data_IF_658419971723
#
_entry.id   IF_658419971723
#
_cell.length_a   1.000
_cell.length_b   1.000
_cell.length_c   1.000
_cell.angle_alpha   90.00
_cell.angle_beta   90.00
_cell.angle_gamma   90.00
#
_symmetry.space_group_name_H-M   'P 1'
#
loop_
_entity.id
_entity.type
_entity.pdbx_description
1 polymer ?
#
# COMPACT_ATOMS: atom_id res chain seq x y z
N UNK A 1 -75.98 -7.25 -17.01
CA UNK A 1 -75.27 -6.23 -17.57
C UNK A 1 -74.07 -5.61 -16.66
N UNK A 2 -73.13 -5.80 -16.66
CA UNK A 2 -71.91 -5.38 -15.75
C UNK A 2 -71.79 -4.25 -16.86
N UNK A 3 -71.58 -3.19 -15.68
CA UNK A 3 -71.47 -1.87 -16.55
C UNK A 3 -69.95 -2.03 -17.02
N UNK A 4 -70.00 -1.08 -18.63
CA UNK A 4 -68.85 -0.89 -19.31
C UNK A 4 -67.46 -0.03 -18.49
N UNK A 5 -68.38 0.88 -17.20
CA UNK A 5 -67.49 1.37 -16.38
C UNK A 5 -66.50 0.65 -15.45
N UNK A 6 -67.24 0.24 -14.84
CA UNK A 6 -66.55 -1.32 -13.77
C UNK A 6 -65.14 -1.62 -14.33
N UNK A 7 -65.42 -2.30 -15.58
CA UNK A 7 -64.77 -2.95 -16.56
C UNK A 7 -63.27 -1.98 -16.63
N UNK A 8 -63.76 -0.67 -17.19
CA UNK A 8 -62.62 0.42 -17.80
C UNK A 8 -61.83 0.70 -15.66
N UNK A 9 -62.30 0.87 -14.85
CA UNK A 9 -61.89 1.23 -14.14
C UNK A 9 -61.34 -0.03 -13.51
N UNK A 10 -61.55 -1.17 -13.46
CA UNK A 10 -61.05 -2.47 -12.95
C UNK A 10 -59.28 -2.68 -14.07
N UNK A 11 -59.72 -2.27 -15.17
CA UNK A 11 -58.14 -2.72 -16.16
C UNK A 11 -57.35 -1.42 -15.64
N UNK A 12 -58.10 -0.11 -15.55
CA UNK A 12 -56.71 1.20 -14.97
C UNK A 12 -55.74 0.85 -13.66
N UNK A 13 -56.62 -0.01 -12.99
CA UNK A 13 -56.17 -0.05 -11.28
C UNK A 13 -55.41 -1.17 -11.85
N UNK A 14 -55.56 -2.62 -12.56
CA UNK A 14 -54.38 -3.57 -12.82
C UNK A 14 -52.93 -3.32 -13.54
N UNK A 15 -53.82 -1.70 -14.45
CA UNK A 15 -52.50 -0.94 -14.92
C UNK A 15 -51.38 0.03 -14.31
N UNK A 16 -52.45 0.72 -13.35
CA UNK A 16 -51.48 1.35 -12.31
C UNK A 16 -50.63 0.05 -11.27
N UNK A 17 -51.26 -0.82 -10.89
CA UNK A 17 -50.86 -1.95 -10.32
C UNK A 17 -49.27 -2.49 -11.26
N UNK A 18 -49.04 -3.16 -12.13
CA UNK A 18 -48.74 -3.22 -13.67
C UNK A 18 -47.21 -2.13 -13.23
N UNK A 19 -47.42 -0.75 -13.26
CA UNK A 19 -46.44 0.19 -13.63
C UNK A 19 -45.69 0.01 -11.81
N UNK A 20 -46.19 0.36 -10.94
CA UNK A 20 -45.85 0.31 -9.69
C UNK A 20 -44.63 -1.14 -9.64
N UNK A 21 -45.67 -1.93 -9.88
CA UNK A 21 -44.52 -3.25 -9.71
C UNK A 21 -43.32 -3.18 -10.87
N UNK A 22 -43.32 -2.82 -12.34
CA UNK A 22 -42.36 -2.59 -13.16
C UNK A 22 -41.42 -0.94 -11.96
N UNK A 23 -42.08 -0.45 -11.81
CA UNK A 23 -41.28 0.76 -11.19
C UNK A 23 -39.95 0.47 -9.68
N UNK A 24 -40.78 -0.67 -9.23
CA UNK A 24 -40.14 -1.10 -7.94
C UNK A 24 -39.26 -2.30 -8.41
N UNK A 25 -39.32 -2.84 -9.33
CA UNK A 25 -38.46 -4.24 -9.88
C UNK A 25 -37.06 -3.34 -10.45
N UNK A 26 -37.08 -2.02 -11.00
CA UNK A 26 -36.35 -1.47 -11.75
C UNK A 26 -35.50 -0.61 -10.48
N UNK A 27 -35.82 -0.21 -9.46
CA UNK A 27 -35.42 0.24 -8.75
C UNK A 27 -34.52 -1.08 -7.99
N UNK A 28 -35.12 -2.05 -8.12
CA UNK A 28 -34.52 -3.21 -7.15
C UNK A 28 -33.01 -3.59 -8.11
N UNK A 29 -33.79 -3.88 -9.18
CA UNK A 29 -32.31 -3.87 -10.08
C UNK A 29 -31.26 -3.00 -9.90
N UNK A 30 -31.51 -1.37 -9.92
CA UNK A 30 -30.71 -0.73 -9.40
C UNK A 30 -29.67 -0.93 -8.46
N UNK A 31 -30.62 -1.58 -7.65
CA UNK A 31 -29.74 -1.33 -6.05
C UNK A 31 -29.16 -2.60 -5.97
N UNK A 32 -29.67 -3.65 -6.44
CA UNK A 32 -29.07 -5.22 -6.68
C UNK A 32 -27.43 -5.43 -7.45
N UNK A 33 -27.28 -3.80 -8.84
CA UNK A 33 -26.11 -3.68 -9.41
C UNK A 33 -25.64 -2.97 -8.67
N UNK A 34 -24.50 -3.31 -8.06
CA UNK A 34 -23.58 -2.21 -7.31
C UNK A 34 -22.66 -1.69 -8.75
N UNK A 35 -22.36 -0.89 -8.42
CA UNK A 35 -21.42 0.12 -9.72
C UNK A 35 -20.12 -0.90 -9.36
N UNK A 36 -19.99 -1.90 -10.53
CA UNK A 36 -18.94 -3.08 -10.57
C UNK A 36 -17.80 -1.71 -10.12
N UNK A 37 -17.10 -1.87 -9.37
CA UNK A 37 -15.93 -1.66 -8.56
C UNK A 37 -14.86 -1.95 -9.44
N UNK A 38 -14.55 -1.34 -10.45
CA UNK A 38 -13.53 -1.61 -11.32
C UNK A 38 -12.27 -2.37 -10.60
N UNK A 39 -12.35 -3.97 -10.43
CA UNK A 39 -11.95 -4.97 -9.70
C UNK A 39 -10.23 -3.82 -9.92
N UNK A 40 -9.80 -3.54 -9.36
CA UNK A 40 -8.23 -3.19 -9.60
C UNK A 40 -7.83 -4.77 -10.01
N UNK A 41 -7.05 -4.55 -11.23
CA UNK A 41 -6.33 -6.28 -11.23
C UNK A 41 -5.12 -5.63 -10.22
N UNK A 42 -5.74 -7.06 -9.23
CA UNK A 42 -4.07 -7.17 -8.39
C UNK A 42 -2.75 -7.32 -9.05
N UNK A 43 -2.05 -6.41 -9.16
CA UNK A 43 -0.99 -6.42 -10.03
C UNK A 43 0.17 -7.42 -9.39
N UNK A 44 0.62 -7.77 -9.79
CA UNK A 44 1.52 -8.73 -8.84
C UNK A 44 2.74 -8.06 -8.57
N UNK A 45 3.47 -8.16 -7.30
CA UNK A 45 4.71 -7.66 -6.96
C UNK A 45 5.60 -7.89 -7.84
N UNK A 46 6.59 -6.76 -9.08
CA UNK A 46 7.81 -7.09 -9.85
C UNK A 46 8.98 -6.64 -8.65
N UNK A 47 8.61 -5.86 -7.79
CA UNK A 47 9.92 -6.00 -6.62
C UNK A 47 9.47 -5.46 -4.94
N UNK A 48 10.35 -6.15 -4.46
CA UNK A 48 10.18 -5.67 -2.93
C UNK A 48 11.59 -5.05 -2.61
N UNK A 49 11.43 -4.32 -1.82
CA UNK A 49 12.33 -3.69 -0.65
C UNK A 49 11.95 -3.60 0.82
N UNK A 50 12.69 -4.57 1.67
CA UNK A 50 12.88 -5.34 2.73
C UNK A 50 14.05 -4.36 2.97
N UNK A 51 13.19 -3.62 4.73
CA UNK A 51 13.97 -3.06 5.73
C UNK A 51 14.10 -4.10 6.76
N UNK A 52 15.39 -4.28 7.67
CA UNK A 52 15.33 -5.32 8.88
C UNK A 52 16.06 -4.76 9.76
N UNK A 53 15.88 -5.01 11.24
CA UNK A 53 16.48 -4.10 12.27
C UNK A 53 16.45 -5.08 13.07
N UNK A 54 17.63 -4.88 14.32
CA UNK A 54 17.71 -5.40 15.43
C UNK A 54 16.06 -6.58 15.80
N UNK A 55 16.15 -7.71 15.74
CA UNK A 55 15.08 -8.36 15.90
C UNK A 55 14.27 -8.34 16.85
N UNK A 56 14.98 -7.65 18.37
CA UNK A 56 14.45 -7.77 19.66
C UNK A 56 14.61 -5.78 20.33
N UNK A 57 15.04 -5.11 19.26
CA UNK A 57 15.16 -3.92 19.48
C UNK A 57 13.31 -2.99 19.58
N UNK A 58 13.46 -2.26 20.60
CA UNK A 58 11.73 -1.21 20.37
C UNK A 58 12.35 -0.25 19.71
N UNK A 59 13.40 -0.16 18.96
CA UNK A 59 13.40 0.67 18.22
C UNK A 59 12.26 0.83 16.60
N UNK A 60 12.28 1.74 16.37
CA UNK A 60 11.40 1.92 15.23
C UNK A 60 11.90 2.90 13.90
N UNK A 61 11.91 1.76 13.03
CA UNK A 61 12.87 2.47 11.85
C UNK A 61 11.69 2.22 10.99
N UNK A 62 11.69 3.33 9.73
CA UNK A 62 10.45 3.68 8.77
C UNK A 62 11.10 3.11 7.50
N UNK A 63 10.89 2.72 6.57
CA UNK A 63 11.22 3.14 4.98
C UNK A 63 10.47 3.83 4.21
N UNK A 64 11.29 4.32 3.75
CA UNK A 64 11.09 5.75 2.68
C UNK A 64 11.17 5.21 0.99
N UNK A 65 10.49 4.91 0.08
CA UNK A 65 10.70 5.31 -1.16
C UNK A 65 9.62 6.84 -2.03
N UNK A 66 10.55 6.83 -2.62
CA UNK A 66 10.01 7.88 -3.74
C UNK A 66 10.29 7.54 -4.75
N UNK A 67 9.59 7.60 -6.01
CA UNK A 67 9.48 6.82 -7.42
C UNK A 67 9.66 8.03 -8.35
N UNK A 68 10.02 7.83 -9.49
CA UNK A 68 10.21 8.60 -10.55
C UNK A 68 9.87 10.28 -10.75
N UNK A 69 8.60 10.22 -10.10
CA UNK A 69 7.47 11.68 -10.01
C UNK A 69 7.62 11.76 -8.84
N UNK A 70 8.26 11.76 -7.78
CA UNK A 70 8.71 12.65 -6.66
C UNK A 70 7.36 11.97 -5.98
N UNK A 71 6.48 11.26 -6.06
CA UNK A 71 5.58 10.49 -5.37
C UNK A 71 6.09 9.77 -4.02
N UNK A 72 6.14 9.74 -2.76
CA UNK A 72 6.68 8.68 -1.71
C UNK A 72 5.65 7.77 -0.82
N UNK A 73 5.94 6.55 -0.73
CA UNK A 73 5.56 5.69 -0.12
C UNK A 73 5.88 5.43 1.33
N UNK A 74 5.58 5.21 2.28
CA UNK A 74 5.59 5.12 3.71
C UNK A 74 4.78 5.16 4.39
N UNK A 75 5.15 4.99 6.08
CA UNK A 75 3.04 5.14 7.02
C UNK A 75 2.55 6.03 7.06
N UNK A 76 3.14 6.97 6.50
CA UNK A 76 2.25 8.38 6.20
C UNK A 76 1.17 8.58 4.80
N UNK A 77 1.80 7.17 3.84
CA UNK A 77 1.13 6.91 2.19
C UNK A 77 1.57 5.75 2.48
N UNK A 78 0.74 4.94 2.81
CA UNK A 78 1.10 3.49 2.84
C UNK A 78 0.79 2.81 1.29
N UNK A 79 0.29 3.55 0.49
CA UNK A 79 -0.23 3.02 -0.81
C UNK A 79 -0.45 4.47 -2.23
N UNK A 80 0.93 4.29 -2.99
CA UNK A 80 0.96 5.29 -3.69
C UNK A 80 1.69 4.89 -5.23
N UNK A 81 0.61 5.38 -6.23
CA UNK A 81 1.24 4.35 -7.40
C UNK A 81 0.81 3.37 -7.76
N UNK A 82 2.36 2.87 -7.63
CA UNK A 82 2.36 1.24 -7.94
C UNK A 82 2.91 0.69 -6.72
N UNK A 83 3.26 1.64 -5.35
CA UNK A 83 3.99 0.96 -4.76
C UNK A 83 3.76 1.33 -3.57
N UNK A 84 3.43 -0.20 -2.37
CA UNK A 84 2.61 -0.11 -1.50
C UNK A 84 3.18 -0.40 -0.14
N UNK A 85 3.02 0.00 0.98
CA UNK A 85 3.42 -0.29 2.43
C UNK A 85 3.22 -1.63 2.88
N UNK A 86 3.45 -2.87 2.88
CA UNK A 86 2.95 -4.15 2.70
C UNK A 86 3.12 -4.47 4.88
N UNK A 87 3.81 -4.17 4.91
CA UNK A 87 3.91 -3.85 6.93
C UNK A 87 4.83 -3.04 7.23
N UNK A 88 4.25 -2.08 7.91
CA UNK A 88 4.76 -1.59 9.18
C UNK A 88 4.76 -1.66 10.31
N UNK A 89 6.14 -1.89 10.97
CA UNK A 89 6.69 -2.61 11.95
C UNK A 89 6.94 -1.13 13.04
N UNK A 90 6.34 -1.32 14.09
CA UNK A 90 6.52 -0.51 15.37
C UNK A 90 7.38 -0.78 16.14
N UNK A 91 8.41 -2.02 15.83
CA UNK A 91 9.56 -2.36 16.80
C UNK A 91 8.66 -3.38 17.76
N UNK A 92 8.83 -4.00 18.82
CA UNK A 92 8.31 -5.15 19.50
C UNK A 92 6.76 -4.59 20.17
N UNK A 93 6.34 -3.72 19.66
CA UNK A 93 5.01 -2.83 20.11
C UNK A 93 4.09 -4.12 19.68
N UNK A 94 3.90 -4.75 17.92
CA UNK A 94 3.28 -5.36 17.26
C UNK A 94 3.63 -6.79 16.91
N UNK A 95 4.32 -7.07 17.58
CA UNK A 95 5.04 -8.25 17.81
C UNK A 95 4.12 -9.67 18.45
N UNK A 96 3.19 -9.68 19.23
CA UNK A 96 2.31 -10.01 19.61
C UNK A 96 0.73 -10.87 18.77
N UNK A 97 0.87 -11.83 18.33
CA UNK A 97 -0.23 -12.91 18.04
C UNK A 97 -1.07 -13.63 18.86
N UNK A 98 -2.00 -13.04 19.14
CA UNK A 98 -3.34 -13.56 20.15
C UNK A 98 -4.21 -14.88 19.57
N UNK A 99 -4.32 -16.14 19.79
CA UNK A 99 -5.15 -17.23 19.12
C UNK A 99 -6.30 -17.56 19.70
N UNK A 100 -7.35 -17.85 19.02
CA UNK A 100 -8.72 -18.34 19.74
C UNK A 100 -8.63 -19.05 21.09
N UNK A 101 -7.77 -20.01 21.24
CA UNK A 101 -7.22 -20.85 22.48
C UNK A 101 -6.64 -19.84 24.29
N UNK A 102 -6.53 -18.49 23.86
CA UNK A 102 -6.09 -17.62 24.59
C UNK A 102 -4.29 -17.58 24.38
N UNK A 103 -4.13 -18.35 23.83
CA UNK A 103 -2.49 -18.17 23.59
C UNK A 103 -1.88 -17.26 23.17
N UNK A 104 -0.97 -16.95 23.46
CA UNK A 104 -0.44 -15.77 22.76
C UNK A 104 1.14 -15.99 21.96
N UNK A 105 1.71 -15.96 21.06
CA UNK A 105 2.94 -16.11 20.18
C UNK A 105 3.51 -14.66 20.28
N UNK A 106 5.15 -14.40 19.85
CA UNK A 106 5.55 -13.04 20.12
C UNK A 106 6.45 -13.62 18.83
N UNK A 107 6.35 -13.03 17.91
CA UNK A 107 7.00 -13.06 16.49
C UNK A 107 8.61 -11.79 16.65
N UNK A 108 9.54 -11.83 17.15
CA UNK A 108 10.58 -11.06 16.69
C UNK A 108 11.15 -11.14 15.50
N UNK A 109 10.47 -10.01 15.15
CA UNK A 109 10.87 -9.47 13.94
C UNK A 109 11.12 -8.51 12.86
N UNK A 110 11.65 -7.78 13.44
CA UNK A 110 11.56 -6.28 13.23
C UNK A 110 12.03 -5.76 11.30
N UNK A 111 10.33 -5.80 10.68
CA UNK A 111 10.90 -5.95 9.29
C UNK A 111 9.93 -4.79 8.85
N UNK A 112 10.08 -4.09 7.76
CA UNK A 112 9.23 -3.16 6.81
C UNK A 112 9.28 -3.90 5.70
N UNK A 113 7.91 -3.70 4.52
CA UNK A 113 7.98 -4.12 3.01
C UNK A 113 7.46 -2.99 2.69
N UNK A 114 8.36 -2.78 1.44
CA UNK A 114 7.69 -2.10 0.21
C UNK A 114 7.67 -2.72 -0.96
N UNK A 115 6.26 -2.96 -1.70
CA UNK A 115 6.42 -3.81 -3.03
C UNK A 115 5.74 -2.50 -4.50
N UNK A 116 6.29 -3.46 -4.92
CA UNK A 116 6.53 -2.02 -6.50
C UNK A 116 5.73 -2.91 -7.12
N UNK A 117 4.35 -3.04 -7.43
CA UNK A 117 3.42 -3.46 -8.22
C UNK A 117 3.57 -3.22 -9.95
N UNK A 118 4.34 -2.66 -10.32
CA UNK A 118 5.20 -2.15 -11.57
C UNK A 118 5.89 -1.14 -11.46
N UNK A 119 6.60 -0.42 -12.69
CA UNK A 119 7.50 0.70 -12.16
C UNK A 119 7.31 1.82 -13.25
N UNK A 120 8.05 2.42 -13.15
CA UNK A 120 8.29 3.87 -13.93
C UNK A 120 9.53 3.77 -14.42
N UNK A 121 9.72 4.60 -15.48
CA UNK A 121 11.24 4.72 -15.72
C UNK A 121 11.59 5.93 -15.14
N UNK A 122 13.14 5.89 -14.76
CA UNK A 122 13.47 6.82 -13.76
C UNK A 122 14.09 6.50 -12.43
N UNK A 123 14.33 7.38 -11.30
CA UNK A 123 15.29 7.10 -10.33
C UNK A 123 14.41 6.76 -9.64
N UNK A 124 14.21 5.61 -8.62
CA UNK A 124 13.74 5.85 -6.97
C UNK A 124 14.87 6.03 -6.37
N UNK A 125 14.28 6.63 -4.87
CA UNK A 125 15.50 6.92 -3.94
C UNK A 125 14.40 5.95 -2.45
N UNK A 126 15.58 5.22 -2.08
CA UNK A 126 15.63 4.51 -0.68
C UNK A 126 16.21 5.12 0.53
N UNK A 127 15.14 5.37 1.33
CA UNK A 127 15.68 5.80 2.57
C UNK A 127 14.87 5.17 3.71
N UNK A 128 15.80 5.28 4.79
CA UNK A 128 15.40 4.62 6.30
C UNK A 128 15.51 5.95 7.29
N UNK A 129 14.71 6.04 7.63
CA UNK A 129 14.55 7.01 8.84
C UNK A 129 14.23 6.70 10.23
N UNK A 130 15.28 6.84 11.44
CA UNK A 130 14.80 6.36 12.63
C UNK A 130 13.61 7.34 13.28
N UNK A 131 12.42 6.78 13.25
CA UNK A 131 11.50 7.48 13.87
C UNK A 131 11.71 7.51 15.40
N UNK A 132 11.78 6.19 16.41
CA UNK A 132 12.36 6.40 17.67
C UNK A 132 13.17 5.47 17.72
N UNK A 133 14.23 5.50 18.70
CA UNK A 133 15.43 5.10 19.28
C UNK A 133 14.93 5.01 20.77
N UNK A 134 14.91 4.36 21.11
CA UNK A 134 14.92 3.58 22.50
C UNK A 134 16.38 3.30 23.69
N UNK A 135 16.99 2.45 22.64
CA UNK A 135 18.13 2.04 23.36
C UNK A 135 19.32 2.68 23.12
N UNK A 136 20.42 2.37 23.89
CA UNK A 136 21.34 3.39 23.55
C UNK A 136 22.54 2.95 22.50
N UNK A 137 22.41 1.65 22.32
CA UNK A 137 23.21 1.11 21.24
C UNK A 137 23.12 1.61 19.83
N UNK A 138 23.70 1.72 18.85
CA UNK A 138 22.94 1.94 17.56
C UNK A 138 22.18 0.71 17.26
N UNK A 139 21.29 0.88 16.13
CA UNK A 139 20.45 -0.17 15.66
C UNK A 139 21.36 -0.79 14.41
N UNK A 140 21.66 -1.75 13.61
CA UNK A 140 21.38 -2.57 13.07
C UNK A 140 21.24 -2.58 11.78
N UNK A 141 20.79 -2.40 10.67
CA UNK A 141 19.79 -2.01 9.51
C UNK A 141 20.46 -2.87 8.60
N UNK A 142 19.40 -3.52 7.89
CA UNK A 142 19.42 -4.14 6.73
C UNK A 142 18.80 -3.75 5.48
N UNK A 143 18.68 -3.52 4.72
CA UNK A 143 17.74 -3.56 3.43
C UNK A 143 17.99 -4.27 2.23
N UNK A 144 17.43 -4.86 1.74
CA UNK A 144 17.64 -5.30 0.28
C UNK A 144 16.56 -4.90 -0.83
N UNK A 145 16.66 -4.98 -2.33
CA UNK A 145 15.89 -4.73 -3.20
C UNK A 145 15.86 -6.03 -4.35
N UNK A 146 14.50 -6.60 -4.37
CA UNK A 146 14.60 -7.52 -4.84
C UNK A 146 13.69 -7.76 -6.12
N UNK A 147 14.08 -8.28 -7.17
CA UNK A 147 12.84 -8.43 -8.02
C UNK A 147 12.48 -9.84 -8.15
N UNK A 148 11.23 -9.82 -8.42
CA UNK A 148 11.08 -10.95 -8.23
C UNK A 148 10.88 -12.40 -9.21
N UNK A 149 10.42 -11.86 -10.44
CA UNK A 149 10.91 -12.77 -11.18
C UNK A 149 11.33 -12.27 -12.91
N UNK A 150 12.84 -13.15 -12.92
CA UNK A 150 13.18 -13.66 -12.42
C UNK A 150 13.73 -13.23 -10.52
N UNK A 151 13.42 -14.29 -9.75
CA UNK A 151 14.32 -13.98 -8.26
C UNK A 151 15.37 -13.31 -8.53
N UNK A 152 15.82 -12.52 -8.09
CA UNK A 152 16.92 -11.83 -8.16
C UNK A 152 17.47 -10.73 -7.02
N UNK A 153 18.21 -10.89 -6.13
CA UNK A 153 18.89 -9.77 -5.18
C UNK A 153 19.85 -8.91 -6.26
N UNK A 154 18.79 -7.68 -5.57
CA UNK A 154 19.50 -6.58 -6.76
C UNK A 154 20.50 -5.90 -6.11
N UNK A 155 20.74 -5.35 -4.60
CA UNK A 155 21.62 -5.19 -3.81
C UNK A 155 20.95 -5.71 -2.16
N UNK A 156 22.01 -5.80 -1.43
CA UNK A 156 22.05 -5.84 0.08
C UNK A 156 23.01 -4.85 1.32
N UNK A 157 22.45 -3.83 1.48
CA UNK A 157 23.22 -3.05 2.25
C UNK A 157 23.22 -2.97 3.63
N UNK A 158 24.01 -2.83 4.53
CA UNK A 158 24.09 -2.56 5.49
C UNK A 158 24.76 -1.28 6.03
N UNK A 159 24.01 -0.80 6.93
CA UNK A 159 24.05 0.29 7.74
C UNK A 159 23.99 0.29 8.94
N UNK A 160 24.47 1.81 9.72
CA UNK A 160 24.15 1.76 11.29
C UNK A 160 23.10 3.36 11.77
N UNK A 161 22.58 3.05 12.61
CA UNK A 161 21.80 4.42 13.03
C UNK A 161 22.00 4.56 14.58
N UNK A 162 22.03 5.85 14.65
CA UNK A 162 22.05 6.07 16.54
C UNK A 162 21.31 6.66 16.99
N UNK A 163 20.74 7.60 16.10
CA UNK A 163 19.90 8.82 16.54
C UNK A 163 18.81 8.81 16.23
N UNK A 164 17.10 9.35 17.27
CA UNK A 164 16.10 9.86 16.64
C UNK A 164 16.33 11.15 15.62
N UNK A 165 15.64 10.51 14.95
CA UNK A 165 15.14 11.80 13.37
C UNK A 165 16.49 11.52 12.49
N UNK A 166 17.24 10.57 12.55
CA UNK A 166 18.83 10.32 11.82
C UNK A 166 17.59 9.76 10.29
N UNK A 167 17.73 10.32 9.90
CA UNK A 167 17.50 9.88 7.96
C UNK A 167 18.45 9.90 6.93
N UNK A 168 18.34 8.64 5.97
CA UNK A 168 19.48 8.01 5.35
C UNK A 168 19.28 7.30 3.83
N UNK A 169 20.06 8.29 2.85
CA UNK A 169 19.69 7.38 1.47
C UNK A 169 20.59 6.44 1.70
N UNK A 170 19.57 4.83 1.42
CA UNK A 170 20.52 3.84 1.22
C UNK A 170 21.01 3.43 0.11
N UNK A 171 20.18 4.01 -1.16
CA UNK A 171 20.41 3.89 -2.21
C UNK A 171 19.33 4.29 -3.32
N UNK A 172 19.95 5.11 -4.39
CA UNK A 172 19.10 5.27 -5.71
C UNK A 172 19.15 4.26 -6.82
N UNK A 173 18.15 4.45 -7.60
CA UNK A 173 17.79 3.24 -8.16
C UNK A 173 17.37 3.71 -9.51
N UNK A 174 18.31 3.68 -10.86
CA UNK A 174 17.27 4.06 -11.95
C UNK A 174 16.94 2.69 -12.88
N UNK A 175 15.60 2.48 -12.82
CA UNK A 175 14.94 1.81 -13.91
C UNK A 175 14.59 2.37 -15.55
N UNK A 176 15.14 1.37 -16.40
CA UNK A 176 14.81 1.87 -18.19
C UNK A 176 13.16 1.24 -17.97
N UNK A 177 12.83 1.46 -19.25
CA UNK A 177 11.47 1.00 -19.60
C UNK A 177 10.85 -0.98 -19.35
N UNK A 178 12.09 -1.24 -19.44
CA UNK A 178 12.02 -2.74 -18.95
C UNK A 178 12.02 -3.54 -18.12
N UNK A 179 12.52 -2.31 -16.86
CA UNK A 179 12.58 -2.47 -15.06
C UNK A 179 13.95 -2.86 -15.08
N UNK A 180 14.64 -2.37 -15.81
CA UNK A 180 16.34 -2.93 -15.58
C UNK A 180 16.74 -1.86 -14.69
N UNK A 181 18.02 -2.16 -13.63
CA UNK A 181 18.76 -0.60 -13.44
C UNK A 181 19.79 -1.16 -14.51
N UNK A 182 20.08 0.40 -14.87
CA UNK A 182 20.69 1.69 -15.35
C UNK A 182 21.85 2.32 -14.80
N UNK A 183 21.51 2.47 -13.49
CA UNK A 183 22.27 3.39 -13.00
C UNK A 183 22.14 3.13 -11.05
N UNK A 184 23.13 3.21 -10.28
CA UNK A 184 22.49 3.39 -9.22
C UNK A 184 23.63 4.14 -8.36
N UNK A 185 23.03 4.96 -7.22
CA UNK A 185 24.16 5.77 -6.42
C UNK A 185 23.94 5.73 -5.34
N UNK A 186 24.67 7.00 -3.97
CA UNK A 186 23.90 6.91 -2.86
C UNK A 186 23.99 8.54 -2.51
N UNK A 187 23.58 8.95 -3.62
CA UNK A 187 23.44 10.92 -3.02
C UNK A 187 22.12 11.03 -2.16
N UNK A 188 22.50 11.59 -0.58
CA UNK A 188 21.40 11.87 0.18
C UNK A 188 20.77 12.72 -0.72
N UNK A 189 19.69 12.51 -0.19
CA UNK A 189 18.12 13.07 0.02
C UNK A 189 17.21 12.90 1.37
N UNK A 190 16.76 14.06 1.53
CA UNK A 190 15.60 13.65 2.93
C UNK A 190 14.17 14.15 2.34
N UNK A 191 13.17 13.33 3.12
CA UNK A 191 12.22 13.46 2.97
C UNK A 191 11.15 13.80 3.92
N UNK A 192 12.05 13.31 5.31
CA UNK A 192 10.91 13.87 6.43
C UNK A 192 10.67 15.54 6.51
N UNK A 193 11.39 16.43 6.16
CA UNK A 193 10.70 17.76 6.08
C UNK A 193 10.34 18.05 5.00
N UNK A 194 10.14 17.82 4.05
CA UNK A 194 9.26 17.60 2.81
C UNK A 194 8.14 17.87 3.23
N UNK A 195 7.18 19.02 2.48
CA UNK A 195 6.12 18.29 2.47
C UNK A 195 4.95 17.29 1.58
N UNK A 196 4.30 16.56 2.29
CA UNK A 196 4.27 15.43 0.92
C UNK A 196 3.22 16.64 0.27
N UNK A 197 3.90 16.11 -1.36
CA UNK A 197 2.67 16.43 -2.47
C UNK A 197 1.26 15.40 -2.29
N UNK A 198 0.58 16.73 -2.82
CA UNK A 198 -1.23 16.20 -2.78
C UNK A 198 -1.59 14.95 -4.10
N UNK A 199 -1.58 14.24 -3.56
CA UNK A 199 -1.97 12.88 -4.29
C UNK A 199 -3.25 13.30 -5.68
N UNK A 200 -2.65 13.51 -6.78
CA UNK A 200 -3.56 14.23 -7.92
C UNK A 200 -4.45 12.92 -8.05
N UNK A 201 -5.80 13.44 -8.39
CA UNK A 201 -7.08 12.69 -8.96
C UNK A 201 -6.12 12.16 -9.80
N UNK A 202 -6.28 10.45 -9.73
CA UNK A 202 -5.66 9.43 -10.41
C UNK A 202 -6.75 9.48 -11.88
N UNK A 203 -5.78 9.18 -12.71
CA UNK A 203 -5.71 9.54 -14.05
C UNK A 203 -6.26 7.96 -14.21
#
# INVERSE_FOLDING_TARGET
MYSRGGYLAFVDFLFILLLAFISMFILALLLINPVVKKSEIERKAEYIIVLEWDKRSDDDVDLWVEDPDGQIVSFRSDTVGVMDLDKDDLGTRNDTNFFPDGTKQIIYLNREVVTLRGWKTGEYTINVHMYRKVGTKPANINVQMIKINPYVVLFDEHTIMATRGEERTIRRVTLDIDGVITSTNKLQKKFVNTPLQPIGPGT
#
